data_IF_171088944382
#
_entry.id   IF_171088944382
#
_cell.length_a   1.000
_cell.length_b   1.000
_cell.length_c   1.000
_cell.angle_alpha   90.00
_cell.angle_beta   90.00
_cell.angle_gamma   90.00
#
_symmetry.space_group_name_H-M   'P 1'
#
loop_
_entity.id
_entity.type
_entity.pdbx_description
1 polymer ?
#
# COMPACT_ATOMS: atom_id res chain seq x y z
N UNK A 1 -8.46 9.58 46.84
CA UNK A 1 -7.15 9.50 45.95
C UNK A 1 -7.59 10.88 45.20
N UNK A 2 -6.20 11.40 45.18
CA UNK A 2 -6.00 12.98 44.08
C UNK A 2 -6.36 12.53 42.55
N UNK A 3 -7.28 12.49 41.74
CA UNK A 3 -7.42 12.13 40.46
C UNK A 3 -6.77 13.49 39.85
N UNK A 4 -5.52 13.05 39.33
CA UNK A 4 -4.83 14.27 38.72
C UNK A 4 -5.25 13.84 37.36
N UNK A 5 -6.19 13.92 37.29
CA UNK A 5 -6.71 13.83 35.99
C UNK A 5 -6.41 14.94 34.94
N UNK A 6 -5.94 15.67 33.88
CA UNK A 6 -5.70 16.49 33.30
C UNK A 6 -7.03 17.14 32.87
N UNK A 7 -7.09 18.75 33.49
CA UNK A 7 -9.08 19.12 33.10
C UNK A 7 -8.98 19.38 31.16
N UNK A 8 -10.18 19.31 31.38
CA UNK A 8 -10.80 19.49 29.15
C UNK A 8 -10.40 20.84 29.31
N UNK A 9 -10.37 20.86 27.63
CA UNK A 9 -9.77 22.26 27.28
C UNK A 9 -11.22 22.91 27.64
N UNK A 10 -11.13 23.94 27.61
CA UNK A 10 -12.71 25.33 27.01
C UNK A 10 -13.39 25.35 26.18
N UNK A 11 -14.58 25.36 26.27
CA UNK A 11 -15.41 25.28 24.66
C UNK A 11 -14.94 26.32 24.05
N UNK A 12 -14.64 26.20 22.63
CA UNK A 12 -14.14 26.73 21.40
C UNK A 12 -15.36 26.76 20.34
N UNK A 13 -16.34 27.81 19.96
CA UNK A 13 -17.01 27.51 18.90
C UNK A 13 -16.64 27.33 17.67
N UNK A 14 -15.41 27.25 17.18
CA UNK A 14 -14.59 27.12 16.02
C UNK A 14 -15.64 27.88 14.79
N UNK A 15 -15.72 26.88 13.51
CA UNK A 15 -16.53 26.97 12.51
C UNK A 15 -17.85 26.44 12.46
N UNK A 16 -18.19 25.37 13.56
CA UNK A 16 -19.34 24.06 13.80
C UNK A 16 -19.68 24.54 14.65
N UNK A 17 -20.46 25.88 15.89
CA UNK A 17 -20.68 25.41 17.34
C UNK A 17 -21.40 24.31 17.34
N UNK A 18 -22.40 23.96 16.91
CA UNK A 18 -22.72 22.90 16.85
C UNK A 18 -22.18 21.69 16.95
N UNK A 19 -21.24 21.23 16.27
CA UNK A 19 -20.51 20.15 16.36
C UNK A 19 -19.44 20.08 17.57
N UNK A 20 -19.15 21.13 17.62
CA UNK A 20 -17.72 21.60 19.01
C UNK A 20 -18.62 21.76 20.02
N UNK A 21 -20.05 22.34 20.21
CA UNK A 21 -20.67 21.81 21.46
C UNK A 21 -20.51 20.27 21.90
N UNK A 22 -21.43 19.78 20.73
CA UNK A 22 -21.95 18.19 20.91
C UNK A 22 -20.08 17.12 21.08
N UNK A 23 -19.02 17.43 20.84
CA UNK A 23 -17.78 16.83 21.11
C UNK A 23 -17.51 17.20 22.12
N UNK A 24 -17.44 18.99 22.75
CA UNK A 24 -16.71 19.00 24.24
C UNK A 24 -17.86 18.58 25.18
N UNK A 25 -19.45 18.56 24.70
CA UNK A 25 -20.12 17.87 25.36
C UNK A 25 -19.83 16.56 26.32
N UNK A 26 -19.59 15.80 24.67
CA UNK A 26 -19.25 14.25 25.14
C UNK A 26 -17.90 14.05 26.15
N UNK A 27 -17.15 15.06 25.41
CA UNK A 27 -15.96 14.99 27.07
C UNK A 27 -16.01 15.32 28.22
N UNK A 28 -16.86 16.39 28.50
CA UNK A 28 -16.89 16.67 30.41
C UNK A 28 -18.25 15.76 30.42
N UNK A 29 -19.02 15.12 29.64
CA UNK A 29 -19.64 13.70 30.22
C UNK A 29 -18.84 12.88 30.82
N UNK A 30 -17.56 12.35 29.59
CA UNK A 30 -17.13 11.47 30.30
C UNK A 30 -15.82 11.77 31.48
N UNK A 31 -15.48 13.12 31.50
CA UNK A 31 -14.97 13.42 32.35
C UNK A 31 -15.00 13.65 33.64
N UNK A 32 -16.71 13.86 33.61
CA UNK A 32 -17.48 13.54 35.00
C UNK A 32 -17.50 12.24 35.63
N UNK A 33 -18.22 11.52 34.57
CA UNK A 33 -17.63 9.93 34.50
C UNK A 33 -16.33 9.11 35.30
N UNK A 34 -14.94 9.31 34.50
CA UNK A 34 -13.81 9.31 35.00
C UNK A 34 -13.15 10.28 36.41
N UNK A 35 -13.95 11.07 36.80
CA UNK A 35 -14.16 11.60 38.17
C UNK A 35 -14.91 11.28 39.16
N UNK A 36 -15.39 10.21 38.39
CA UNK A 36 -16.78 9.68 39.62
C UNK A 36 -17.81 10.43 39.98
N UNK A 37 -17.88 12.03 39.54
CA UNK A 37 -18.96 13.21 40.26
C UNK A 37 -20.36 12.23 39.40
N UNK A 38 -20.76 11.52 38.73
CA UNK A 38 -22.29 10.91 38.34
C UNK A 38 -22.52 10.83 39.77
N UNK A 39 -22.58 10.78 41.32
CA UNK A 39 -23.07 10.73 42.24
C UNK A 39 -23.23 12.03 42.73
N UNK A 40 -22.32 12.48 42.51
CA UNK A 40 -22.00 13.82 43.03
C UNK A 40 -23.47 14.94 43.19
N UNK A 41 -23.58 15.88 44.09
CA UNK A 41 -24.94 16.55 44.60
C UNK A 41 -24.55 17.40 42.88
N UNK A 42 -26.10 17.70 42.77
CA UNK A 42 -26.44 18.69 40.82
C UNK A 42 -25.72 20.06 40.88
N UNK A 43 -25.61 20.97 42.81
CA UNK A 43 -25.02 21.87 42.51
C UNK A 43 -23.63 21.72 42.39
N UNK A 44 -23.08 20.30 42.59
CA UNK A 44 -21.44 19.99 42.47
C UNK A 44 -21.41 19.98 41.12
N UNK A 45 -21.93 19.39 40.49
CA UNK A 45 -22.04 18.96 38.86
C UNK A 45 -21.97 20.18 37.90
N UNK A 46 -22.97 21.59 38.27
CA UNK A 46 -23.48 22.23 37.77
C UNK A 46 -22.17 23.86 38.07
N UNK A 47 -21.45 23.03 39.28
CA UNK A 47 -20.61 23.79 39.63
C UNK A 47 -18.96 23.96 38.39
N UNK A 48 -19.10 22.20 38.67
CA UNK A 48 -17.82 22.07 37.92
C UNK A 48 -18.05 22.24 36.27
N UNK A 49 -19.22 21.96 35.56
CA UNK A 49 -19.62 22.69 34.32
C UNK A 49 -18.85 24.33 34.20
N UNK A 50 -19.52 25.17 35.50
CA UNK A 50 -19.58 26.62 35.16
C UNK A 50 -17.69 26.87 35.71
N UNK A 51 -17.19 26.07 35.82
CA UNK A 51 -15.96 25.96 36.34
C UNK A 51 -15.02 26.23 34.73
N UNK A 52 -15.40 24.94 34.06
CA UNK A 52 -14.83 24.23 32.86
C UNK A 52 -15.48 25.07 31.48
N UNK A 53 -16.22 24.75 31.55
CA UNK A 53 -17.07 25.23 30.59
C UNK A 53 -16.34 26.98 29.09
N UNK A 54 -15.27 27.73 30.11
CA UNK A 54 -14.80 28.64 29.35
C UNK A 54 -16.11 30.09 29.44
N UNK A 55 -15.30 31.18 29.09
CA UNK A 55 -16.22 32.32 28.95
C UNK A 55 -17.40 33.09 28.23
N UNK A 56 -17.29 32.00 26.95
CA UNK A 56 -18.26 31.92 26.12
C UNK A 56 -19.40 31.38 26.55
N UNK A 57 -19.16 29.97 27.25
CA UNK A 57 -20.98 28.89 27.49
C UNK A 57 -21.29 30.30 28.64
N UNK A 58 -20.01 30.20 29.91
CA UNK A 58 -20.50 31.18 30.74
C UNK A 58 -21.33 32.34 31.13
N UNK A 59 -21.10 33.31 29.94
CA UNK A 59 -21.72 34.37 29.08
C UNK A 59 -23.17 34.18 28.65
N UNK A 60 -23.59 32.91 28.07
CA UNK A 60 -24.66 32.45 26.98
C UNK A 60 -25.27 31.99 28.59
N UNK A 61 -24.98 31.35 29.49
CA UNK A 61 -25.68 30.23 30.39
C UNK A 61 -26.55 31.71 31.63
N UNK A 62 -25.97 32.58 31.67
CA UNK A 62 -26.28 33.56 32.16
C UNK A 62 -27.47 34.90 31.41
N UNK A 63 -27.43 33.98 30.58
CA UNK A 63 -28.83 34.60 29.06
C UNK A 63 -29.86 34.16 29.56
N UNK A 64 -29.59 32.53 29.64
CA UNK A 64 -30.58 31.91 29.94
C UNK A 64 -32.21 32.22 31.11
N UNK A 65 -33.21 31.78 30.71
CA UNK A 65 -33.76 31.84 31.86
C UNK A 65 -33.82 30.87 32.52
N UNK A 66 -32.99 29.71 33.20
CA UNK A 66 -33.13 28.38 33.54
C UNK A 66 -33.70 28.36 35.16
N UNK A 67 -35.15 27.86 35.41
CA UNK A 67 -35.62 27.66 36.36
C UNK A 67 -35.26 25.94 36.71
N UNK A 68 -34.90 26.03 38.11
CA UNK A 68 -35.59 24.58 38.95
C UNK A 68 -36.55 23.73 38.83
N UNK A 69 -36.54 22.43 38.28
CA UNK A 69 -37.63 21.67 38.22
C UNK A 69 -38.63 21.70 39.50
N UNK A 70 -39.94 21.21 39.74
CA UNK A 70 -40.62 20.94 40.74
C UNK A 70 -39.39 19.83 41.74
N UNK A 71 -39.67 20.16 42.95
CA UNK A 71 -39.10 19.24 43.93
C UNK A 71 -37.30 19.20 43.96
N UNK A 72 -36.61 20.28 43.03
CA UNK A 72 -35.37 20.59 43.04
C UNK A 72 -34.69 21.73 43.74
N UNK A 73 -33.65 22.10 44.89
CA UNK A 73 -33.17 22.88 44.87
C UNK A 73 -32.46 23.75 43.95
N UNK A 74 -32.63 23.47 42.84
CA UNK A 74 -31.22 24.23 41.92
C UNK A 74 -31.53 23.53 40.22
N UNK A 75 -31.29 24.66 39.49
CA UNK A 75 -31.39 24.35 38.28
C UNK A 75 -30.26 22.57 38.01
N UNK A 76 -30.57 21.65 38.02
CA UNK A 76 -29.91 20.60 37.27
C UNK A 76 -28.72 20.78 36.41
N UNK A 77 -27.36 19.78 36.40
CA UNK A 77 -26.85 19.86 34.61
C UNK A 77 -27.48 19.34 34.02
N UNK A 78 -28.30 18.35 33.79
CA UNK A 78 -29.39 18.23 33.07
C UNK A 78 -29.43 19.26 32.19
N UNK A 79 -30.97 19.87 33.14
CA UNK A 79 -31.24 21.19 32.37
C UNK A 79 -30.11 22.26 31.57
N UNK A 80 -29.11 22.34 32.15
CA UNK A 80 -27.83 22.95 31.16
C UNK A 80 -28.02 22.95 30.30
N UNK A 81 -27.25 21.68 30.29
CA UNK A 81 -26.65 20.47 28.98
C UNK A 81 -27.56 20.73 28.10
N UNK A 82 -28.50 20.50 28.02
CA UNK A 82 -30.23 20.32 27.27
C UNK A 82 -30.35 21.76 27.22
N UNK A 83 -30.43 23.13 27.40
CA UNK A 83 -30.44 24.35 27.04
C UNK A 83 -29.94 24.72 25.98
N UNK A 84 -28.24 24.33 26.05
CA UNK A 84 -27.39 24.50 25.23
C UNK A 84 -27.47 23.39 23.80
N UNK A 85 -27.97 22.22 24.11
CA UNK A 85 -28.43 21.80 23.19
C UNK A 85 -29.06 22.15 22.02
N UNK A 86 -30.38 22.77 23.24
CA UNK A 86 -31.24 23.32 22.34
C UNK A 86 -30.80 25.16 21.61
N UNK A 87 -29.97 25.63 22.25
CA UNK A 87 -29.26 27.02 22.27
C UNK A 87 -28.68 26.72 20.25
N UNK A 88 -27.68 25.61 20.65
CA UNK A 88 -26.67 25.00 19.38
C UNK A 88 -27.46 24.41 18.36
N UNK A 89 -28.49 23.70 18.15
CA UNK A 89 -29.70 23.08 17.69
C UNK A 89 -29.98 23.90 16.10
N UNK A 90 -29.67 25.87 16.47
CA UNK A 90 -29.99 26.72 15.22
C UNK A 90 -28.33 26.43 14.43
N UNK A 91 -27.50 26.48 14.78
CA UNK A 91 -26.14 26.02 13.99
C UNK A 91 -25.97 25.04 13.46
N UNK A 92 -26.96 23.72 13.88
CA UNK A 92 -26.71 22.67 12.63
C UNK A 92 -27.41 22.59 11.67
N UNK A 93 -26.39 22.82 10.40
CA UNK A 93 -26.98 22.97 9.11
C UNK A 93 -26.91 21.44 8.46
N UNK A 94 -28.01 21.30 8.33
CA UNK A 94 -28.05 19.61 7.92
C UNK A 94 -27.82 19.34 6.31
N UNK A 95 -27.97 20.92 5.65
CA UNK A 95 -28.09 21.09 4.08
C UNK A 95 -26.41 20.75 3.71
N UNK A 96 -25.29 21.69 4.96
CA UNK A 96 -24.21 21.94 4.59
C UNK A 96 -23.43 20.74 5.04
N UNK A 97 -23.85 19.88 5.92
CA UNK A 97 -23.27 19.06 6.75
C UNK A 97 -23.75 17.74 5.21
N UNK A 98 -24.76 17.64 4.62
CA UNK A 98 -25.18 16.71 3.52
C UNK A 98 -24.54 16.90 2.48
N UNK A 99 -24.03 18.01 2.14
CA UNK A 99 -23.15 18.31 1.35
C UNK A 99 -21.50 18.16 1.19
N UNK A 100 -21.25 18.36 2.25
CA UNK A 100 -19.73 17.76 2.86
C UNK A 100 -19.85 16.61 2.69
N UNK A 101 -20.44 15.78 3.22
CA UNK A 101 -21.19 14.43 3.19
C UNK A 101 -20.63 13.93 1.66
N UNK A 102 -21.75 14.39 0.80
CA UNK A 102 -21.96 13.67 -0.52
C UNK A 102 -20.79 14.44 -1.56
N UNK A 103 -19.71 15.47 -0.50
CA UNK A 103 -18.23 15.50 -1.52
C UNK A 103 -17.22 14.58 -0.94
N UNK A 104 -17.51 13.82 -0.03
CA UNK A 104 -16.44 12.69 -0.13
C UNK A 104 -16.09 11.79 -0.92
N UNK A 105 -15.03 11.56 -1.09
CA UNK A 105 -14.69 10.14 -1.79
C UNK A 105 -13.34 9.73 -1.24
N UNK A 106 -13.11 8.58 -1.68
CA UNK A 106 -12.22 8.03 -1.37
C UNK A 106 -10.73 7.89 -2.08
N UNK A 107 -9.35 8.58 -1.59
CA UNK A 107 -8.72 8.97 -2.10
C UNK A 107 -7.81 8.59 -2.53
N UNK A 108 -6.54 8.81 -3.31
CA UNK A 108 -5.64 8.32 -4.01
C UNK A 108 -4.84 7.84 -2.35
N UNK A 109 -4.55 6.20 -2.72
CA UNK A 109 -3.92 5.90 -1.90
C UNK A 109 -4.09 5.30 -0.27
N UNK A 110 -5.69 6.10 -0.49
CA UNK A 110 -6.64 5.93 1.19
C UNK A 110 -6.95 4.50 1.72
N UNK A 111 -7.04 3.99 2.35
CA UNK A 111 -7.31 2.84 2.97
C UNK A 111 -8.31 2.85 3.05
N UNK A 112 -9.28 2.02 2.71
CA UNK A 112 -10.80 1.59 3.00
C UNK A 112 -11.33 2.12 4.25
N UNK A 113 -10.60 1.30 5.22
CA UNK A 113 -10.96 1.69 6.76
C UNK A 113 -10.75 3.23 6.98
N UNK A 114 -10.25 4.52 6.70
CA UNK A 114 -10.18 5.66 7.22
C UNK A 114 -11.01 6.46 6.23
N UNK A 115 -11.53 6.00 4.71
CA UNK A 115 -12.42 6.69 4.23
C UNK A 115 -13.87 6.09 4.78
N UNK A 116 -14.19 5.03 5.11
CA UNK A 116 -15.50 4.51 5.99
C UNK A 116 -15.41 5.68 7.11
N UNK A 117 -14.78 5.36 8.23
CA UNK A 117 -14.56 6.28 9.47
C UNK A 117 -14.52 7.79 8.83
N UNK A 118 -14.56 8.27 8.03
CA UNK A 118 -14.71 9.85 7.25
C UNK A 118 -16.24 9.39 7.38
N UNK A 119 -16.49 8.93 6.49
CA UNK A 119 -18.05 8.60 6.26
C UNK A 119 -18.89 8.41 6.90
N UNK A 120 -18.59 7.59 8.33
CA UNK A 120 -19.25 7.66 9.20
C UNK A 120 -19.44 8.71 10.32
N UNK A 121 -18.13 9.20 10.45
CA UNK A 121 -18.59 10.70 11.42
C UNK A 121 -19.45 11.91 10.71
N UNK A 122 -19.28 12.24 9.32
CA UNK A 122 -19.58 12.86 8.08
C UNK A 122 -21.07 12.74 8.28
N UNK A 123 -21.61 11.74 8.35
CA UNK A 123 -23.47 11.49 8.33
C UNK A 123 -23.91 11.61 9.59
N UNK A 124 -23.04 11.62 10.76
CA UNK A 124 -23.87 12.04 12.63
C UNK A 124 -24.91 13.30 11.85
N UNK A 125 -23.96 14.20 11.10
CA UNK A 125 -24.64 15.40 11.07
C UNK A 125 -25.60 16.16 10.05
N UNK A 126 -25.37 14.94 8.80
CA UNK A 126 -27.00 14.96 7.88
C UNK A 126 -28.06 14.95 8.61
N UNK A 127 -28.30 14.02 10.05
CA UNK A 127 -29.11 14.04 10.36
C UNK A 127 -30.27 13.08 9.66
N UNK A 128 -30.16 12.09 8.72
CA UNK A 128 -30.66 11.19 8.12
C UNK A 128 -31.32 10.36 8.72
N UNK A 129 -31.61 10.38 9.64
CA UNK A 129 -32.53 9.56 11.01
C UNK A 129 -32.43 7.80 10.70
N UNK A 130 -33.62 7.04 10.26
CA UNK A 130 -34.09 5.75 9.84
C UNK A 130 -32.87 5.50 8.39
N UNK A 131 -32.91 6.53 7.30
CA UNK A 131 -32.36 6.42 6.78
C UNK A 131 -31.12 6.28 6.38
N UNK A 132 -29.92 6.85 7.61
CA UNK A 132 -28.41 6.77 7.95
C UNK A 132 -27.70 5.87 7.31
N UNK A 133 -28.47 4.28 7.24
CA UNK A 133 -27.52 3.05 7.10
C UNK A 133 -27.70 2.97 5.53
N UNK A 134 -28.77 3.47 5.06
CA UNK A 134 -28.63 3.41 3.70
C UNK A 134 -28.09 4.15 3.19
N UNK A 135 -28.02 5.90 3.16
CA UNK A 135 -27.06 6.63 2.71
C UNK A 135 -25.71 6.61 2.59
N UNK A 136 -24.86 6.38 3.91
CA UNK A 136 -23.78 5.52 4.20
C UNK A 136 -23.48 4.92 3.14
N UNK A 137 -24.45 3.72 3.01
CA UNK A 137 -24.00 2.60 2.19
C UNK A 137 -23.91 2.78 0.23
N UNK A 138 -24.74 3.48 0.39
CA UNK A 138 -25.52 3.98 -1.04
C UNK A 138 -23.70 5.34 -1.61
N UNK A 139 -23.90 5.87 -0.66
CA UNK A 139 -22.45 6.91 -0.55
C UNK A 139 -21.20 6.34 -0.66
N UNK A 140 -20.71 5.38 0.33
CA UNK A 140 -19.94 4.06 -0.03
C UNK A 140 -19.74 3.70 -1.08
N UNK A 141 -19.84 3.23 -1.86
CA UNK A 141 -20.20 2.21 -3.33
C UNK A 141 -20.15 3.49 -4.15
N UNK A 142 -20.81 4.64 -4.26
CA UNK A 142 -20.59 5.78 -5.03
C UNK A 142 -19.36 6.70 -4.85
N UNK A 143 -18.59 6.94 -3.68
CA UNK A 143 -16.81 7.41 -3.78
C UNK A 143 -15.87 6.43 -3.76
N UNK A 144 -16.53 5.24 -4.27
CA UNK A 144 -15.36 4.55 -4.17
C UNK A 144 -13.94 4.43 -5.10
N UNK A 145 -13.02 4.32 -4.98
CA UNK A 145 -11.74 4.63 -5.97
C UNK A 145 -11.38 3.42 -7.23
N UNK A 146 -12.02 2.45 -6.43
CA UNK A 146 -11.73 0.97 -7.14
C UNK A 146 -13.53 1.04 -8.06
N UNK A 147 -12.80 1.09 -9.32
CA UNK A 147 -14.10 1.51 -10.32
C UNK A 147 -14.46 -0.17 -10.94
N UNK A 148 -14.11 -0.85 -10.60
CA UNK A 148 -14.08 -2.75 -10.80
C UNK A 148 -14.95 -2.97 -9.66
N UNK A 149 -14.76 -2.70 -8.31
CA UNK A 149 -15.49 -3.19 -6.99
C UNK A 149 -16.53 -2.23 -7.31
N UNK A 150 -16.66 -1.13 -7.18
CA UNK A 150 -18.04 0.13 -7.46
C UNK A 150 -19.05 -0.78 -8.28
N UNK A 151 -18.35 -0.93 -9.50
CA UNK A 151 -19.10 -1.49 -10.72
C UNK A 151 -19.82 -3.18 -10.25
N UNK A 152 -19.14 -4.07 -9.53
CA UNK A 152 -19.84 -5.27 -9.42
C UNK A 152 -20.86 -4.84 -7.88
N UNK A 153 -20.30 -3.82 -7.04
CA UNK A 153 -21.46 -3.80 -5.81
C UNK A 153 -22.85 -3.41 -6.22
N UNK A 154 -22.72 -2.11 -7.36
CA UNK A 154 -23.72 -2.02 -7.84
C UNK A 154 -24.53 -2.89 -8.58
N UNK A 155 -24.16 -3.89 -9.31
CA UNK A 155 -24.51 -4.93 -10.02
C UNK A 155 -25.01 -5.96 -8.94
N UNK A 156 -24.42 -6.20 -7.59
CA UNK A 156 -25.06 -7.36 -6.73
C UNK A 156 -26.23 -6.78 -6.10
N UNK A 157 -25.72 -5.59 -5.49
CA UNK A 157 -26.88 -4.67 -4.35
C UNK A 157 -28.31 -4.89 -5.59
N UNK A 158 -27.90 -4.24 -6.83
CA UNK A 158 -29.54 -4.50 -7.53
C UNK A 158 -30.48 -5.20 -7.75
N UNK A 159 -29.59 -6.64 -7.59
CA UNK A 159 -30.21 -7.56 -7.56
C UNK A 159 -30.59 -8.42 -6.42
N UNK A 160 -29.73 -8.46 -5.20
CA UNK A 160 -30.30 -8.00 -3.65
C UNK A 160 -30.03 -7.26 -3.03
N UNK A 161 -30.81 -6.61 -2.27
CA UNK A 161 -30.41 -5.54 -1.77
C UNK A 161 -29.36 -6.21 -0.89
N UNK A 162 -27.65 -5.41 0.01
CA UNK A 162 -27.02 -5.37 0.64
C UNK A 162 -26.98 -4.84 1.80
N UNK A 163 -27.03 -4.90 2.89
CA UNK A 163 -27.29 -3.79 4.19
C UNK A 163 -25.77 -3.19 4.18
N UNK A 164 -25.28 -1.97 5.05
CA UNK A 164 -24.34 -1.34 5.73
C UNK A 164 -23.28 -2.27 5.58
N UNK A 165 -23.35 -3.19 6.67
CA UNK A 165 -22.25 -3.76 7.02
C UNK A 165 -21.26 -5.09 6.08
N UNK A 166 -22.75 -5.64 5.16
CA UNK A 166 -22.33 -6.73 4.35
C UNK A 166 -21.23 -6.04 2.82
N UNK A 167 -21.77 -4.36 2.63
CA UNK A 167 -20.35 -3.85 1.66
C UNK A 167 -19.67 -3.70 2.34
N UNK A 168 -19.25 -3.18 3.32
CA UNK A 168 -18.15 -2.76 4.17
C UNK A 168 -17.16 -4.20 4.51
N UNK A 169 -17.83 -5.13 4.77
CA UNK A 169 -17.18 -6.67 4.73
C UNK A 169 -16.68 -6.59 3.24
N UNK A 170 -17.12 -6.60 2.14
CA UNK A 170 -16.76 -6.83 0.81
C UNK A 170 -15.64 -5.87 0.57
N UNK A 171 -16.08 -4.57 1.04
CA UNK A 171 -14.72 -3.92 0.66
C UNK A 171 -13.36 -4.04 1.34
N UNK A 172 -13.84 -4.26 2.89
CA UNK A 172 -12.30 -4.24 3.41
C UNK A 172 -11.96 -6.19 3.41
N UNK A 173 -12.54 -6.94 2.33
CA UNK A 173 -12.04 -8.15 1.89
C UNK A 173 -11.40 -7.95 0.41
N UNK A 174 -12.43 -7.06 -0.29
CA UNK A 174 -11.63 -6.75 -1.56
C UNK A 174 -10.20 -5.76 -1.38
N UNK A 175 -9.87 -5.22 -0.38
CA UNK A 175 -9.06 -4.30 -0.32
C UNK A 175 -7.71 -5.61 0.22
N UNK A 176 -7.92 -6.05 0.91
CA UNK A 176 -7.01 -7.35 1.35
C UNK A 176 -7.01 -8.55 0.51
N UNK A 177 -7.65 -8.95 -0.40
CA UNK A 177 -7.62 -9.58 -1.83
C UNK A 177 -6.37 -8.88 -2.38
N UNK A 178 -6.04 -7.81 -2.71
CA UNK A 178 -5.58 -6.91 -3.57
C UNK A 178 -4.37 -7.24 -3.26
N UNK A 179 -4.05 -6.87 -1.92
CA UNK A 179 -2.64 -7.25 -1.13
C UNK A 179 -2.05 -8.31 -0.91
N UNK A 180 -2.91 -9.95 -0.98
CA UNK A 180 -2.95 -10.93 -1.17
C UNK A 180 -2.25 -11.00 -2.40
N UNK A 181 -2.81 -10.82 -3.19
CA UNK A 181 -2.52 -10.92 -5.10
C UNK A 181 -1.33 -10.41 -5.14
N UNK A 182 -1.06 -9.20 -5.04
CA UNK A 182 0.28 -8.50 -5.23
C UNK A 182 1.30 -9.17 -4.63
N UNK A 183 1.19 -9.34 -3.43
CA UNK A 183 2.29 -10.42 -2.77
C UNK A 183 2.58 -12.27 -3.68
N UNK A 184 1.28 -12.93 -4.16
CA UNK A 184 1.57 -13.65 -4.60
C UNK A 184 1.98 -13.33 -6.04
N UNK A 185 1.68 -12.55 -6.53
CA UNK A 185 2.26 -12.29 -8.01
C UNK A 185 3.41 -11.71 -8.00
N UNK A 186 4.08 -10.95 -7.19
CA UNK A 186 5.42 -10.98 -7.05
C UNK A 186 6.52 -12.35 -6.93
N UNK A 187 5.94 -13.09 -5.74
CA UNK A 187 6.66 -14.66 -5.50
C UNK A 187 6.47 -14.96 -6.77
N UNK A 188 5.45 -14.94 -8.23
CA UNK A 188 5.17 -15.64 -9.20
C UNK A 188 6.43 -14.92 -10.13
N UNK A 189 6.82 -13.60 -10.22
CA UNK A 189 7.34 -12.79 -11.03
C UNK A 189 9.02 -13.53 -10.98
N UNK A 190 9.45 -13.33 -9.57
CA UNK A 190 10.78 -13.86 -8.93
C UNK A 190 11.26 -15.36 -9.25
N UNK A 191 10.02 -16.55 -9.04
CA UNK A 191 10.18 -17.71 -9.40
C UNK A 191 10.42 -17.54 -10.99
N UNK A 192 9.62 -16.98 -11.91
CA UNK A 192 10.04 -16.79 -13.53
C UNK A 192 11.55 -16.78 -13.47
N UNK A 193 12.11 -15.34 -12.71
CA UNK A 193 13.21 -14.70 -13.33
C UNK A 193 14.46 -15.80 -12.63
N UNK A 194 14.18 -16.89 -11.98
CA UNK A 194 14.76 -17.92 -11.18
C UNK A 194 14.50 -18.86 -12.64
N UNK A 195 13.47 -19.25 -13.04
CA UNK A 195 13.51 -20.28 -14.11
C UNK A 195 14.36 -19.59 -15.28
N UNK A 196 14.53 -18.01 -15.74
CA UNK A 196 14.84 -17.53 -16.69
C UNK A 196 16.47 -17.30 -16.74
N UNK A 197 16.94 -17.23 -15.66
CA UNK A 197 18.57 -17.77 -15.13
C UNK A 197 18.81 -19.10 -15.11
N UNK A 198 18.14 -20.27 -15.06
CA UNK A 198 18.39 -21.38 -14.61
C UNK A 198 18.47 -21.86 -16.31
N UNK A 199 17.24 -21.26 -17.66
CA UNK A 199 17.49 -21.71 -18.80
C UNK A 199 18.55 -20.98 -19.37
N UNK A 200 19.05 -19.26 -19.35
CA UNK A 200 20.07 -18.87 -19.68
C UNK A 200 21.54 -19.77 -19.24
N UNK A 201 21.73 -20.43 -18.13
CA UNK A 201 22.65 -21.13 -17.88
C UNK A 201 23.10 -22.50 -18.41
N UNK A 202 21.36 -23.18 -18.49
CA UNK A 202 21.71 -24.67 -19.66
C UNK A 202 21.75 -24.43 -20.63
N UNK A 203 21.70 -23.18 -21.16
CA UNK A 203 22.24 -22.55 -22.88
C UNK A 203 23.36 -22.86 -23.04
N UNK A 204 24.24 -22.29 -22.01
CA UNK A 204 25.93 -21.57 -22.47
C UNK A 204 26.64 -23.39 -21.91
N UNK A 205 26.17 -24.28 -22.02
CA UNK A 205 26.55 -25.92 -21.71
C UNK A 205 26.38 -26.47 -23.04
N UNK A 206 25.83 -25.73 -24.11
CA UNK A 206 25.51 -26.57 -25.07
C UNK A 206 26.35 -26.09 -26.53
N UNK A 207 27.35 -25.51 -26.42
CA UNK A 207 28.47 -25.11 -27.39
C UNK A 207 29.86 -25.65 -26.47
N UNK A 208 30.61 -26.44 -28.03
CA UNK A 208 31.73 -26.58 -28.09
C UNK A 208 32.28 -28.02 -27.34
N UNK A 209 31.46 -29.26 -28.01
CA UNK A 209 32.82 -30.49 -28.23
C UNK A 209 34.05 -29.95 -28.81
N UNK A 210 34.30 -28.93 -29.75
CA UNK A 210 35.50 -28.33 -30.43
C UNK A 210 36.64 -28.20 -29.77
N UNK A 211 37.85 -29.03 -29.98
CA UNK A 211 39.27 -28.69 -29.20
C UNK A 211 40.13 -28.29 -30.32
N UNK A 212 40.91 -27.19 -29.63
CA UNK A 212 42.13 -26.65 -30.27
C UNK A 212 43.21 -27.76 -30.73
N UNK A 213 43.45 -28.75 -31.61
CA UNK A 213 43.97 -29.82 -31.75
C UNK A 213 45.60 -29.89 -32.13
N UNK A 214 46.49 -30.09 -31.26
CA UNK A 214 47.74 -29.43 -31.40
C UNK A 214 48.35 -30.41 -32.18
N UNK A 215 47.54 -31.91 -33.21
CA UNK A 215 48.18 -32.38 -33.86
C UNK A 215 48.00 -31.57 -35.58
N UNK A 216 46.82 -30.85 -35.70
CA UNK A 216 46.86 -30.50 -36.84
C UNK A 216 46.95 -28.87 -36.72
N UNK A 217 46.45 -27.89 -35.29
CA UNK A 217 46.28 -26.70 -35.45
C UNK A 217 44.71 -26.56 -35.75
N UNK A 218 44.42 -26.73 -35.74
CA UNK A 218 42.74 -26.77 -36.25
C UNK A 218 41.82 -26.83 -35.06
N UNK A 219 40.71 -26.47 -35.18
CA UNK A 219 39.74 -26.58 -34.35
C UNK A 219 38.53 -27.58 -34.48
N UNK A 220 38.35 -28.58 -33.95
CA UNK A 220 37.61 -29.46 -34.34
C UNK A 220 36.49 -30.76 -33.03
N UNK A 221 36.15 -31.21 -33.35
CA UNK A 221 35.31 -32.24 -32.38
C UNK A 221 36.32 -33.38 -32.20
N UNK A 222 36.03 -33.75 -30.19
CA UNK A 222 37.27 -34.85 -30.13
C UNK A 222 37.26 -36.02 -30.94
N UNK A 223 38.63 -36.71 -31.08
CA UNK A 223 38.51 -37.51 -32.24
C UNK A 223 38.49 -37.95 -33.68
N UNK A 224 37.82 -36.08 -34.15
CA UNK A 224 38.02 -36.66 -35.78
C UNK A 224 39.12 -35.60 -36.17
N UNK A 225 40.66 -36.05 -35.63
CA UNK A 225 41.24 -35.10 -36.41
C UNK A 225 41.78 -34.96 -37.84
N UNK A 226 41.74 -34.11 -38.33
CA UNK A 226 42.16 -34.35 -40.06
C UNK A 226 43.90 -34.68 -40.11
N UNK A 227 44.55 -34.80 -39.36
CA UNK A 227 46.23 -35.14 -39.53
C UNK A 227 46.14 -36.39 -39.24
N UNK A 228 45.44 -37.26 -38.71
CA UNK A 228 45.34 -38.67 -37.97
C UNK A 228 45.49 -39.59 -39.36
N UNK A 229 46.45 -41.06 -39.53
CA UNK A 229 46.46 -41.41 -40.46
C UNK A 229 47.16 -40.87 -41.59
N UNK A 230 47.46 -39.03 -41.59
CA UNK A 230 48.27 -38.24 -42.56
C UNK A 230 49.99 -38.54 -42.11
N UNK A 231 50.94 -38.84 -43.11
CA UNK A 231 52.30 -38.51 -42.98
C UNK A 231 52.71 -36.88 -42.99
N UNK A 232 53.60 -36.23 -41.56
CA UNK A 232 54.16 -35.04 -41.74
C UNK A 232 54.65 -35.10 -42.53
N UNK A 233 55.07 -34.02 -43.43
CA UNK A 233 55.95 -33.33 -44.57
C UNK A 233 57.43 -32.88 -44.02
N UNK A 234 57.31 -33.15 -42.56
CA UNK A 234 58.66 -32.41 -42.25
C UNK A 234 59.71 -33.42 -41.67
N UNK A 235 58.84 -34.54 -40.85
CA UNK A 235 59.47 -35.84 -40.37
C UNK A 235 59.22 -37.15 -41.01
N UNK A 236 58.14 -37.04 -41.95
CA UNK A 236 57.90 -38.25 -42.13
C UNK A 236 56.88 -39.12 -40.86
N UNK A 237 57.08 -38.57 -39.74
CA UNK A 237 56.17 -39.28 -39.29
C UNK A 237 54.66 -38.88 -39.16
N UNK A 238 53.96 -39.99 -38.19
CA UNK A 238 52.12 -39.99 -38.69
C UNK A 238 51.45 -39.15 -37.79
N UNK A 239 50.16 -38.72 -38.19
CA UNK A 239 49.25 -37.94 -37.28
C UNK A 239 49.38 -36.64 -36.94
N UNK A 240 50.40 -35.99 -37.25
CA UNK A 240 50.44 -34.41 -37.31
C UNK A 240 50.75 -34.42 -38.21
N UNK A 241 50.72 -32.45 -38.71
CA UNK A 241 51.07 -32.00 -39.85
C UNK A 241 52.31 -30.65 -39.54
N UNK A 242 53.04 -30.55 -40.69
CA UNK A 242 54.44 -29.84 -40.36
C UNK A 242 54.29 -28.80 -39.43
N UNK A 243 53.12 -27.88 -39.94
CA UNK A 243 53.08 -26.87 -38.36
C UNK A 243 52.96 -27.09 -37.25
N UNK A 244 52.59 -28.25 -37.09
CA UNK A 244 52.40 -28.65 -34.99
C UNK A 244 53.74 -30.03 -35.22
N UNK A 245 54.57 -29.96 -36.02
CA UNK A 245 55.93 -30.84 -36.28
C UNK A 245 56.91 -30.17 -34.85
N UNK A 246 57.20 -31.27 -34.00
CA UNK A 246 58.34 -30.61 -32.57
C UNK A 246 59.36 -31.08 -33.18
N UNK A 247 60.00 -31.77 -34.37
CA UNK A 247 61.06 -32.30 -34.80
C UNK A 247 61.88 -31.06 -35.49
N UNK A 248 63.21 -30.99 -35.08
CA UNK A 248 63.79 -29.74 -36.11
C UNK A 248 64.32 -30.64 -37.82
N UNK A 249 64.02 -29.79 -38.59
CA UNK A 249 64.20 -30.28 -40.14
C UNK A 249 65.64 -30.91 -40.24
N UNK A 250 66.59 -31.72 -40.16
CA UNK A 250 67.49 -31.87 -40.36
C UNK A 250 67.87 -31.54 -41.71
N UNK A 251 68.87 -30.38 -42.30
CA UNK A 251 69.13 -30.15 -43.58
C UNK A 251 70.43 -30.78 -43.83
N UNK A 252 70.48 -32.23 -44.71
CA UNK A 252 71.34 -33.20 -45.18
C UNK A 252 71.89 -31.81 -46.30
N UNK A 253 73.21 -31.90 -46.01
CA UNK A 253 73.93 -30.93 -46.98
C UNK A 253 74.33 -32.07 -48.15
N UNK A 254 73.55 -31.51 -49.35
CA UNK A 254 74.18 -32.23 -50.84
C UNK A 254 75.23 -31.10 -51.41
N UNK A 255 76.27 -31.92 -51.43
CA UNK A 255 77.63 -31.36 -52.20
C UNK A 255 77.85 -31.22 -53.75
N UNK A 256 77.62 -30.50 -53.90
CA UNK A 256 78.08 -29.80 -55.51
C UNK A 256 78.33 -30.37 -56.63
N UNK A 257 78.06 -31.47 -57.43
CA UNK A 257 79.07 -31.68 -59.09
C UNK A 257 79.00 -30.43 -59.89
N UNK A 258 80.42 -30.31 -60.09
CA UNK A 258 80.36 -29.32 -61.01
C UNK A 258 80.64 -29.58 -62.31
N UNK A 259 79.80 -28.95 -63.54
CA UNK A 259 80.47 -29.07 -64.53
C UNK A 259 80.44 -28.08 -65.62
N UNK A 260 81.44 -27.44 -65.74
CA UNK A 260 81.46 -26.24 -67.26
C UNK A 260 81.87 -26.41 -68.64
N UNK A 261 81.06 -25.84 -69.31
CA UNK A 261 81.30 -26.53 -70.52
C UNK A 261 81.97 -25.81 -71.56
N UNK A 262 82.54 -26.48 -72.72
CA UNK A 262 83.57 -26.24 -73.80
C UNK A 262 82.94 -25.86 -74.91
N UNK A 263 82.13 -25.13 -75.67
CA UNK A 263 81.96 -24.74 -76.71
C UNK A 263 83.27 -24.39 -77.55
N UNK A 264 83.89 -24.85 -78.86
CA UNK A 264 85.14 -25.07 -79.86
C UNK A 264 85.18 -24.08 -81.13
N UNK A 265 86.68 -23.68 -80.91
CA UNK A 265 86.76 -22.55 -82.39
C UNK A 265 87.30 -21.66 -82.00
N UNK A 266 88.67 -21.18 -82.76
CA UNK A 266 89.49 -22.27 -83.86
C UNK A 266 90.84 -22.21 -83.54
#
# INVERSE_FOLDING_TARGET
MANNLPTIPAFEPGTNPSESWRHWKEDFEDYLEALRYSDAPEKTKTALFRHLCGEELKKQLRAFDLKPNDGCEGVTLQQVLQEFDEYFLDYQNEIFASFKFLEIKQEQGEKFTDYYSRLRNAVVECNYGESQDRMLRDKIIQGLLDKALQERLIRETSKKAKTLQEVVSECKTAENSKVQASVMNEKLSVNALKNFRNYRNQSKNNQKNEVNCKQCGKIHEKKKCPAYGTKCRNCDGRNHWAKMCRTQRNKQKNVAARRVNAIKEN
#
